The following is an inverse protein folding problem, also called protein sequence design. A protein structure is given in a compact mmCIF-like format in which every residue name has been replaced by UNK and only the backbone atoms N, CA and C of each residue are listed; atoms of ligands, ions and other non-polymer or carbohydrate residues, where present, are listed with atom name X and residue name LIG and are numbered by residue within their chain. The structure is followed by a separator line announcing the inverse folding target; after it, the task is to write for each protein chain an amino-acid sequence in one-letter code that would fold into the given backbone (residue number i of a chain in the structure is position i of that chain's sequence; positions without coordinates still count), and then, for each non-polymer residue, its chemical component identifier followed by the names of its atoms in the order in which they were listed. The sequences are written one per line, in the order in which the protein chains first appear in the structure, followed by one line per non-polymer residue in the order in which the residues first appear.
data_IF_991774717818
#
_entry.id   IF_991774717818
#
_cell.length_a   1.000
_cell.length_b   1.000
_cell.length_c   1.000
_cell.angle_alpha   90.00
_cell.angle_beta   90.00
_cell.angle_gamma   90.00
#
_symmetry.space_group_name_H-M   'P 1'
#
loop_
_entity.id
_entity.type
_entity.pdbx_description
1 polymer ?
#
# COMPACT_ATOMS: atom_id res chain seq x y z
N UNK A 1 -18.99 -1.04 9.12
CA UNK A 1 -18.87 -0.24 10.22
C UNK A 1 -20.63 -0.11 10.80
N UNK A 2 -21.65 0.20 9.99
CA UNK A 2 -22.73 -0.20 10.28
C UNK A 2 -23.64 -1.21 11.00
N UNK A 3 -23.06 -2.50 10.51
CA UNK A 3 -23.27 -3.99 11.21
C UNK A 3 -22.44 -3.98 12.58
N UNK A 4 -21.39 -3.47 12.36
CA UNK A 4 -21.02 -4.19 13.64
C UNK A 4 -21.46 -2.73 15.26
N UNK A 5 -21.65 -1.79 14.85
CA UNK A 5 -23.02 -1.01 15.62
C UNK A 5 -23.95 -1.76 15.91
N UNK A 6 -24.83 -2.26 15.02
CA UNK A 6 -25.86 -2.93 15.30
C UNK A 6 -25.98 -4.42 16.28
N UNK A 7 -24.93 -5.07 15.84
CA UNK A 7 -24.58 -5.89 16.82
C UNK A 7 -24.44 -5.66 18.03
N UNK A 8 -23.68 -5.04 18.73
CA UNK A 8 -23.34 -4.05 20.16
C UNK A 8 -24.65 -3.59 20.39
N UNK A 9 -25.35 -2.78 19.96
CA UNK A 9 -26.50 -2.42 20.11
C UNK A 9 -27.81 -3.75 20.35
N UNK A 10 -27.71 -4.70 19.86
CA UNK A 10 -28.40 -6.29 19.89
C UNK A 10 -28.07 -6.49 21.03
N UNK A 11 -27.26 -6.35 21.41
CA UNK A 11 -26.26 -6.92 22.28
C UNK A 11 -26.19 -6.49 23.81
N UNK A 12 -26.32 -5.03 23.80
CA UNK A 12 -26.62 -4.29 24.97
C UNK A 12 -28.41 -4.48 25.28
N UNK A 13 -29.08 -4.45 24.25
CA UNK A 13 -30.20 -4.66 24.58
C UNK A 13 -30.53 -6.10 25.59
N UNK A 14 -30.01 -7.24 25.01
CA UNK A 14 -30.04 -8.69 25.23
C UNK A 14 -29.80 -8.56 26.88
N UNK A 15 -28.33 -7.95 27.16
CA UNK A 15 -27.69 -7.90 28.52
C UNK A 15 -28.59 -6.83 29.60
N UNK A 16 -29.28 -5.97 29.24
CA UNK A 16 -30.60 -4.80 29.65
C UNK A 16 -31.67 -5.45 29.70
N UNK A 17 -31.86 -6.74 29.25
CA UNK A 17 -33.07 -7.55 29.59
C UNK A 17 -32.71 -9.10 30.15
N UNK A 18 -31.68 -9.53 29.91
CA UNK A 18 -31.29 -10.20 31.47
C UNK A 18 -31.20 -9.69 32.48
N UNK A 19 -30.67 -8.48 32.47
CA UNK A 19 -30.61 -7.53 33.91
C UNK A 19 -31.78 -7.29 34.84
N UNK A 20 -33.01 -7.68 33.96
CA UNK A 20 -34.12 -7.05 34.60
C UNK A 20 -34.46 -5.49 34.54
N UNK A 21 -33.21 -4.92 33.74
CA UNK A 21 -33.81 -3.30 33.54
C UNK A 21 -35.03 -2.97 33.10
N UNK A 22 -35.24 -3.77 31.87
CA UNK A 22 -36.69 -3.12 31.04
C UNK A 22 -37.90 -4.79 31.19
N UNK A 23 -39.11 -4.27 30.97
CA UNK A 23 -40.16 -5.27 30.79
C UNK A 23 -39.72 -6.03 29.85
N UNK A 24 -40.41 -7.51 29.20
CA UNK A 24 -40.29 -8.17 28.17
C UNK A 24 -40.94 -7.20 27.12
N UNK A 25 -41.80 -6.46 27.38
CA UNK A 25 -42.66 -6.14 26.14
C UNK A 25 -41.45 -4.88 25.64
N UNK A 26 -41.15 -4.13 26.45
CA UNK A 26 -40.01 -3.28 26.02
C UNK A 26 -38.89 -3.62 25.62
N UNK A 27 -38.59 -4.65 25.75
CA UNK A 27 -37.27 -5.15 25.05
C UNK A 27 -37.67 -5.59 23.77
N UNK A 28 -38.72 -6.29 23.36
CA UNK A 28 -38.88 -6.60 22.17
C UNK A 28 -39.45 -5.88 21.40
N UNK A 29 -39.65 -4.33 22.07
CA UNK A 29 -40.14 -3.10 21.09
C UNK A 29 -38.91 -2.77 20.48
N UNK A 30 -37.69 -2.59 21.33
CA UNK A 30 -36.44 -1.94 21.24
C UNK A 30 -35.51 -3.22 20.20
N UNK A 31 -36.04 -3.81 20.67
CA UNK A 31 -34.88 -5.21 19.37
C UNK A 31 -36.14 -5.24 18.21
N UNK A 32 -37.01 -4.81 17.71
CA UNK A 32 -37.53 -4.80 16.54
C UNK A 32 -37.54 -2.93 15.88
N UNK A 33 -37.39 -2.46 16.64
CA UNK A 33 -36.58 -1.25 16.14
C UNK A 33 -35.70 -1.22 15.52
N UNK A 34 -34.61 -1.70 16.14
CA UNK A 34 -33.24 -2.09 15.92
C UNK A 34 -32.95 -2.79 14.66
N UNK A 35 -33.79 -4.10 14.87
CA UNK A 35 -34.02 -4.64 13.28
C UNK A 35 -34.63 -4.15 12.05
N UNK A 36 -35.61 -3.58 12.41
CA UNK A 36 -35.91 -2.44 11.16
C UNK A 36 -35.05 -1.33 11.04
N UNK A 37 -34.98 -0.56 11.92
CA UNK A 37 -33.87 0.20 11.53
C UNK A 37 -32.36 -0.10 10.30
N UNK A 38 -31.88 -1.65 11.01
CA UNK A 38 -30.97 -2.10 10.20
C UNK A 38 -31.60 -2.60 8.68
N UNK A 39 -32.60 -2.92 8.64
CA UNK A 39 -33.43 -3.64 7.46
C UNK A 39 -33.57 -2.21 6.05
N UNK A 40 -34.02 -1.11 7.32
CA UNK A 40 -34.35 0.28 6.37
C UNK A 40 -33.28 0.97 5.78
N UNK A 41 -31.66 1.05 6.67
CA UNK A 41 -30.58 1.77 6.18
C UNK A 41 -30.34 1.47 4.72
N UNK A 42 -30.28 0.51 4.39
CA UNK A 42 -29.95 0.07 2.72
C UNK A 42 -30.84 0.72 1.51
N UNK A 43 -32.39 0.65 2.43
CA UNK A 43 -33.19 1.16 0.98
C UNK A 43 -33.19 2.40 1.45
N UNK A 44 -32.46 3.55 2.60
CA UNK A 44 -32.82 4.70 2.30
C UNK A 44 -31.33 5.14 1.77
N UNK A 45 -30.26 4.35 1.78
CA UNK A 45 -29.25 4.62 1.47
C UNK A 45 -29.37 4.54 -0.39
N UNK A 46 -30.02 3.31 -0.83
CA UNK A 46 -30.09 3.39 -1.86
C UNK A 46 -31.43 4.20 -2.60
N UNK A 47 -32.04 4.59 -2.04
CA UNK A 47 -32.91 5.59 -2.45
C UNK A 47 -32.47 7.12 -2.08
N UNK A 48 -31.59 7.87 -1.13
CA UNK A 48 -31.06 8.90 -1.46
C UNK A 48 -30.09 8.89 -2.86
N UNK A 49 -28.95 7.62 -3.15
CA UNK A 49 -28.34 7.75 -4.00
C UNK A 49 -29.14 7.71 -5.13
N UNK A 50 -30.35 7.41 -5.50
CA UNK A 50 -31.35 7.33 -5.99
C UNK A 50 -31.48 9.32 -6.72
N UNK A 51 -31.92 9.65 -5.69
CA UNK A 51 -33.09 10.86 -5.49
C UNK A 51 -32.02 12.06 -5.02
N UNK A 52 -31.28 11.85 -4.64
CA UNK A 52 -30.22 13.13 -4.55
C UNK A 52 -29.45 13.32 -6.22
N UNK A 53 -29.22 14.28 -6.09
CA UNK A 53 -28.47 14.47 -7.92
C UNK A 53 -26.95 14.31 -7.13
N UNK A 54 -26.06 13.21 -7.51
CA UNK A 54 -24.60 13.89 -7.27
C UNK A 54 -24.31 14.97 -7.59
N UNK A 55 -23.28 15.94 -7.39
CA UNK A 55 -23.37 17.49 -7.65
C UNK A 55 -22.37 16.43 -8.48
N UNK A 56 -22.69 17.19 -10.05
CA UNK A 56 -22.18 17.22 -11.32
C UNK A 56 -20.89 17.92 -11.02
N UNK A 57 -19.84 17.38 -11.62
CA UNK A 57 -18.63 17.72 -11.38
C UNK A 57 -18.24 19.09 -12.77
N UNK A 58 -18.34 20.11 -12.15
CA UNK A 58 -18.37 21.13 -13.11
C UNK A 58 -16.96 20.88 -13.89
N UNK A 59 -16.99 20.66 -15.30
CA UNK A 59 -16.12 20.45 -16.26
C UNK A 59 -15.71 21.90 -16.14
N UNK A 60 -16.20 22.80 -15.97
CA UNK A 60 -15.82 24.22 -16.57
C UNK A 60 -14.64 24.71 -16.40
N UNK A 61 -13.58 24.77 -17.28
CA UNK A 61 -12.19 25.57 -17.14
C UNK A 61 -11.23 24.44 -17.70
N UNK A 62 -11.61 22.57 -17.48
CA UNK A 62 -10.98 21.90 -17.48
C UNK A 62 -10.69 21.10 -18.98
N UNK A 63 -9.55 21.16 -19.66
CA UNK A 63 -9.35 20.54 -20.82
C UNK A 63 -8.81 18.99 -20.81
N UNK A 64 -9.65 18.66 -22.02
CA UNK A 64 -8.57 16.86 -22.56
C UNK A 64 -7.41 17.26 -23.18
N UNK A 65 -6.43 15.97 -23.01
CA UNK A 65 -5.27 16.08 -23.65
C UNK A 65 -5.67 16.01 -25.50
N UNK A 66 -5.13 17.06 -25.81
CA UNK A 66 -5.67 17.75 -27.24
C UNK A 66 -3.71 17.00 -28.09
N UNK A 67 -3.87 15.74 -28.32
CA UNK A 67 -2.94 15.22 -28.89
C UNK A 67 -1.37 15.62 -28.17
N UNK A 68 -0.98 15.53 -26.76
CA UNK A 68 0.17 15.68 -26.48
C UNK A 68 1.34 15.00 -26.82
N UNK A 69 2.47 15.55 -26.70
CA UNK A 69 3.67 14.80 -27.18
C UNK A 69 4.89 15.05 -26.08
N UNK A 70 4.47 14.99 -25.09
CA UNK A 70 5.99 15.02 -24.09
C UNK A 70 6.48 13.80 -23.78
N UNK A 71 8.11 14.01 -23.78
CA UNK A 71 8.54 13.18 -23.71
C UNK A 71 8.33 11.97 -22.61
N UNK A 72 7.86 12.70 -21.31
CA UNK A 72 7.25 11.83 -20.14
C UNK A 72 5.72 12.12 -20.10
N UNK A 73 5.27 10.78 -19.90
CA UNK A 73 3.57 11.10 -19.55
C UNK A 73 3.45 10.51 -18.08
N UNK A 74 3.01 11.46 -17.31
CA UNK A 74 2.65 11.20 -15.37
C UNK A 74 1.24 11.33 -15.57
N UNK A 75 0.45 9.90 -15.43
CA UNK A 75 -0.85 9.39 -14.97
C UNK A 75 -0.64 9.50 -13.43
N UNK A 76 -1.76 10.75 -12.82
CA UNK A 76 -2.00 10.60 -11.75
C UNK A 76 -1.22 11.95 -10.73
N UNK A 77 -1.67 12.80 -10.40
CA UNK A 77 -0.99 14.37 -10.26
C UNK A 77 -1.55 14.63 -8.60
N UNK A 78 -1.73 13.64 -7.80
CA UNK A 78 -1.68 13.43 -6.80
C UNK A 78 -0.08 13.94 -5.88
N UNK A 79 -0.49 13.79 -4.27
CA UNK A 79 0.70 13.86 -3.93
C UNK A 79 1.97 13.69 -4.64
N UNK A 80 2.20 12.45 -4.55
CA UNK A 80 3.58 11.62 -5.36
C UNK A 80 3.09 12.36 -6.59
N UNK A 81 2.65 12.52 -8.04
CA UNK A 81 2.91 13.00 -8.70
C UNK A 81 3.52 14.28 -9.13
N UNK A 82 2.93 15.27 -8.04
CA UNK A 82 3.61 16.14 -7.56
C UNK A 82 5.02 16.37 -7.54
N UNK A 83 5.48 15.65 -6.62
CA UNK A 83 6.74 15.30 -5.96
C UNK A 83 7.92 15.15 -7.19
N UNK A 84 7.44 13.78 -7.94
CA UNK A 84 8.11 13.62 -8.83
C UNK A 84 8.06 14.20 -10.24
N UNK A 85 7.16 15.26 -10.31
CA UNK A 85 7.35 15.73 -11.35
C UNK A 85 8.71 17.55 -11.22
N UNK A 86 8.79 17.39 -10.29
CA UNK A 86 9.64 18.37 -9.76
C UNK A 86 11.09 18.22 -10.16
N UNK A 87 12.34 17.19 -10.44
CA UNK A 87 13.26 17.40 -10.72
C UNK A 87 12.98 17.05 -12.27
N UNK A 88 12.03 16.55 -13.05
CA UNK A 88 12.32 16.31 -14.21
C UNK A 88 11.94 18.17 -14.91
N UNK A 89 10.99 18.97 -14.35
CA UNK A 89 10.78 20.03 -14.88
C UNK A 89 11.92 20.77 -14.62
N UNK A 90 12.74 20.82 -13.31
CA UNK A 90 14.30 20.94 -12.99
C UNK A 90 15.23 20.75 -14.24
N UNK A 91 14.81 20.08 -14.84
CA UNK A 91 15.71 19.77 -16.14
C UNK A 91 14.79 19.93 -17.06
N UNK A 92 14.07 20.53 -17.30
CA UNK A 92 13.43 21.10 -18.92
C UNK A 92 13.29 19.88 -19.52
N UNK A 93 12.20 18.69 -18.93
CA UNK A 93 12.02 17.52 -19.51
C UNK A 93 10.82 18.20 -19.84
N UNK A 94 10.42 17.61 -21.22
CA UNK A 94 8.78 17.90 -21.69
C UNK A 94 8.36 16.92 -21.28
N UNK A 95 7.03 16.95 -19.80
CA UNK A 95 6.19 16.11 -19.15
C UNK A 95 4.72 16.47 -20.02
N UNK A 96 4.21 15.65 -19.94
CA UNK A 96 2.60 15.32 -20.32
C UNK A 96 1.94 14.90 -18.95
N UNK A 97 0.63 15.55 -18.18
CA UNK A 97 0.07 15.12 -17.13
C UNK A 97 -1.08 15.13 -17.56
N UNK A 98 -1.92 14.05 -17.10
CA UNK A 98 -3.66 13.36 -16.79
C UNK A 98 -3.36 13.05 -15.35
N UNK A 99 -5.05 13.61 -15.03
CA UNK A 99 -5.40 12.96 -13.42
C UNK A 99 -7.27 12.70 -14.16
N UNK A 100 -8.00 12.35 -13.52
CA UNK A 100 -9.21 11.46 -13.36
C UNK A 100 -9.70 12.41 -12.41
N UNK A 101 -9.02 13.13 -11.52
CA UNK A 101 -9.41 13.82 -10.61
C UNK A 101 -9.79 15.27 -10.41
N UNK A 102 -10.78 16.15 -10.81
CA UNK A 102 -11.35 17.27 -11.50
C UNK A 102 -10.85 18.22 -10.56
N UNK A 103 -10.92 18.12 -8.72
CA UNK A 103 -10.60 19.10 -7.63
C UNK A 103 -8.94 18.83 -7.87
N UNK A 104 -7.83 18.06 -7.73
CA UNK A 104 -7.01 17.84 -8.20
C UNK A 104 -6.18 18.60 -9.43
N UNK A 105 -7.10 18.55 -10.39
CA UNK A 105 -6.43 19.14 -11.36
C UNK A 105 -6.88 21.13 -11.40
N UNK A 106 -7.33 21.15 -10.72
CA UNK A 106 -8.16 22.51 -10.28
C UNK A 106 -6.73 22.55 -9.38
N UNK A 107 -6.62 22.26 -7.97
CA UNK A 107 -5.58 22.93 -6.87
C UNK A 107 -4.31 23.12 -7.88
N UNK A 108 -4.10 21.63 -9.11
CA UNK A 108 -2.88 21.88 -9.38
C UNK A 108 -2.46 23.52 -10.43
N UNK A 109 -3.35 23.77 -10.97
CA UNK A 109 -3.70 24.98 -11.91
C UNK A 109 -3.22 26.55 -11.04
N UNK A 110 -3.85 25.94 -9.38
CA UNK A 110 -3.32 27.19 -8.84
C UNK A 110 -1.74 27.55 -8.48
N UNK A 111 -0.96 26.41 -8.56
CA UNK A 111 0.25 26.31 -8.55
C UNK A 111 1.14 26.18 -10.11
N UNK A 112 0.26 26.66 -10.89
CA UNK A 112 0.86 26.49 -12.50
C UNK A 112 1.26 25.96 -13.03
N UNK A 113 0.72 24.37 -12.74
CA UNK A 113 0.41 22.99 -13.21
C UNK A 113 -0.26 23.26 -14.20
N UNK A 114 0.12 22.65 -15.73
CA UNK A 114 -1.33 22.52 -16.64
C UNK A 114 -1.07 20.96 -16.48
N UNK A 115 -2.50 20.24 -16.56
CA UNK A 115 -3.34 19.04 -15.82
C UNK A 115 -4.28 18.75 -16.28
N UNK A 116 -3.91 17.76 -17.87
CA UNK A 116 -5.39 17.33 -18.47
C UNK A 116 -6.15 16.32 -17.74
N UNK A 117 -7.64 16.48 -17.98
CA UNK A 117 -8.03 15.58 -17.52
C UNK A 117 -8.07 14.22 -18.59
N UNK A 118 -7.84 13.03 -17.62
CA UNK A 118 -7.91 11.75 -18.29
C UNK A 118 -7.89 9.95 -17.13
N UNK A 119 -8.66 9.60 -17.77
CA UNK A 119 -8.57 8.63 -17.00
C UNK A 119 -7.60 7.19 -17.88
N UNK A 120 -6.62 7.47 -17.22
CA UNK A 120 -5.37 6.21 -17.77
C UNK A 120 -5.58 4.93 -17.69
N UNK A 121 -6.78 4.84 -17.10
CA UNK A 121 -7.42 2.95 -17.80
C UNK A 121 -7.96 2.74 -18.63
N UNK A 122 -8.38 4.30 -19.64
CA UNK A 122 -8.73 4.19 -21.39
C UNK A 122 -7.56 4.42 -22.60
N UNK A 123 -7.78 3.06 -23.00
CA UNK A 123 -6.56 3.08 -24.03
C UNK A 123 -6.57 4.45 -25.45
N UNK A 124 -7.71 4.73 -25.50
CA UNK A 124 -7.88 6.23 -26.05
C UNK A 124 -7.32 7.50 -26.08
N UNK A 125 -7.66 7.69 -24.02
CA UNK A 125 -7.20 8.29 -23.29
C UNK A 125 -5.57 8.24 -23.05
N UNK A 126 -5.23 7.49 -23.06
CA UNK A 126 -3.47 7.26 -23.39
C UNK A 126 -2.92 7.69 -24.65
N UNK A 127 -3.66 7.37 -25.56
CA UNK A 127 -3.32 7.77 -27.19
C UNK A 127 -3.22 9.04 -27.37
N UNK A 128 -4.57 9.57 -26.50
CA UNK A 128 -4.74 11.30 -26.79
C UNK A 128 -3.44 12.21 -26.01
N UNK A 129 -3.07 11.19 -25.13
CA UNK A 129 -2.40 12.13 -24.03
C UNK A 129 -0.64 11.77 -24.57
N UNK A 130 -0.65 11.15 -25.33
CA UNK A 130 0.88 11.15 -26.15
C UNK A 130 1.87 9.84 -25.62
N UNK A 131 1.17 9.06 -24.59
CA UNK A 131 1.95 7.71 -24.72
C UNK A 131 2.68 6.60 -25.61
N UNK A 132 1.80 7.29 -27.34
CA UNK A 132 2.53 6.32 -28.23
C UNK A 132 3.84 7.28 -28.63
N UNK A 133 4.34 8.09 -27.87
CA UNK A 133 5.65 8.72 -28.62
C UNK A 133 6.68 8.96 -27.00
N UNK A 134 6.17 8.79 -26.29
CA UNK A 134 6.80 9.03 -24.76
C UNK A 134 8.06 7.95 -24.05
N UNK A 135 9.03 8.49 -24.00
CA UNK A 135 9.98 7.77 -23.78
C UNK A 135 9.61 7.25 -22.26
N UNK A 136 9.05 7.74 -21.21
CA UNK A 136 8.60 6.90 -20.11
C UNK A 136 7.24 7.38 -20.03
N UNK A 137 6.24 6.86 -19.09
CA UNK A 137 5.42 6.78 -18.51
C UNK A 137 5.36 6.51 -17.68
N UNK A 138 4.90 7.54 -16.42
CA UNK A 138 5.27 7.33 -15.08
C UNK A 138 3.47 7.43 -14.20
N UNK A 139 3.42 6.07 -13.64
CA UNK A 139 2.04 5.49 -12.99
C UNK A 139 1.97 5.86 -11.65
N UNK A 140 1.72 7.27 -11.24
CA UNK A 140 1.42 7.87 -9.79
C UNK A 140 0.13 7.77 -8.78
N UNK A 141 -0.46 6.88 -9.34
CA UNK A 141 -1.92 6.57 -8.62
C UNK A 141 -1.84 6.12 -7.41
N UNK A 142 -2.97 6.14 -6.86
CA UNK A 142 -3.12 5.51 -5.10
C UNK A 142 -3.53 4.10 -5.47
N UNK A 143 -4.47 3.44 -6.36
CA UNK A 143 -5.18 2.60 -6.34
C UNK A 143 -4.45 1.57 -7.40
N UNK A 144 -3.92 0.22 -6.65
CA UNK A 144 -3.86 -0.80 -7.13
C UNK A 144 -4.10 -1.22 -8.32
N UNK A 145 -5.08 -1.60 -8.29
CA UNK A 145 -6.11 -2.08 -9.35
C UNK A 145 -6.55 -1.22 -10.70
N UNK A 146 -6.58 -0.05 -10.51
CA UNK A 146 -6.53 1.01 -11.66
C UNK A 146 -4.96 1.20 -12.04
N UNK A 147 -3.70 1.14 -11.24
CA UNK A 147 -2.11 0.63 -11.66
C UNK A 147 -2.22 -0.43 -12.81
N UNK A 148 -2.39 -1.63 -11.97
CA UNK A 148 -2.25 -2.87 -12.65
C UNK A 148 -3.03 -2.98 -14.17
N UNK A 149 -3.99 -2.21 -13.79
CA UNK A 149 -4.87 -1.90 -15.48
C UNK A 149 -3.83 -0.60 -16.61
N UNK A 150 -3.17 -0.25 -16.21
CA UNK A 150 -2.55 0.71 -17.04
C UNK A 150 -1.24 0.60 -16.89
N UNK A 151 -0.69 -0.21 -16.27
CA UNK A 151 0.86 -0.80 -16.78
C UNK A 151 0.67 -2.12 -17.72
N UNK A 152 -0.90 -3.02 -17.55
CA UNK A 152 -1.12 -3.83 -18.55
C UNK A 152 -1.45 -3.62 -20.17
N UNK A 153 -2.24 -2.13 -20.20
CA UNK A 153 -2.79 -1.31 -21.72
C UNK A 153 -1.09 -0.89 -22.26
N UNK A 154 -0.50 -0.43 -21.08
CA UNK A 154 1.00 0.25 -21.78
C UNK A 154 1.88 -0.67 -22.36
N UNK A 155 2.21 -1.87 -21.33
CA UNK A 155 2.68 -2.68 -21.74
C UNK A 155 2.19 -3.73 -23.42
N UNK A 156 1.22 -3.52 -23.25
CA UNK A 156 0.43 -4.33 -24.74
C UNK A 156 0.35 -3.05 -25.61
N UNK A 157 0.23 -1.69 -25.91
CA UNK A 157 0.13 -1.02 -26.95
C UNK A 157 1.71 -0.02 -26.80
N UNK A 158 2.12 0.25 -26.08
CA UNK A 158 3.26 1.30 -26.12
C UNK A 158 4.86 0.31 -25.35
N UNK A 159 5.11 -0.52 -26.07
CA UNK A 159 6.58 -1.36 -25.34
C UNK A 159 7.32 -0.46 -25.51
N UNK A 160 7.70 0.58 -26.27
CA UNK A 160 8.63 1.22 -26.36
C UNK A 160 8.97 2.17 -25.15
N UNK A 161 7.63 2.45 -24.54
CA UNK A 161 7.81 3.80 -23.10
C UNK A 161 7.96 2.77 -21.99
N UNK A 162 9.46 3.10 -21.05
CA UNK A 162 9.81 2.99 -20.23
C UNK A 162 8.63 2.84 -19.20
N UNK A 163 8.46 1.85 -18.25
CA UNK A 163 7.60 1.89 -16.84
C UNK A 163 7.88 2.29 -15.58
N UNK A 164 7.97 3.25 -15.00
CA UNK A 164 8.10 3.56 -13.79
C UNK A 164 7.02 3.48 -13.07
N UNK A 165 6.33 2.80 -11.74
CA UNK A 165 5.51 2.87 -11.66
C UNK A 165 5.63 2.80 -9.34
N UNK A 166 4.54 3.70 -8.90
CA UNK A 166 4.43 3.57 -7.61
C UNK A 166 3.67 2.44 -7.13
N UNK A 167 3.90 1.99 -6.64
CA UNK A 167 3.50 0.68 -5.69
C UNK A 167 2.88 0.88 -4.54
N UNK A 168 1.50 0.69 -4.06
CA UNK A 168 1.01 0.56 -2.91
C UNK A 168 1.54 0.34 -2.10
N UNK A 169 1.69 -1.42 -1.91
CA UNK A 169 2.40 -1.96 -1.07
C UNK A 169 3.32 -3.25 -1.37
N UNK A 170 3.84 -3.78 -0.73
CA UNK A 170 4.55 -5.11 -1.16
C UNK A 170 4.01 -6.19 -1.99
N UNK A 171 2.68 -6.67 -1.72
CA UNK A 171 2.19 -7.33 -3.15
C UNK A 171 1.95 -7.02 -3.99
N UNK A 172 1.67 -5.48 -4.19
CA UNK A 172 1.57 -5.16 -5.44
C UNK A 172 3.00 -4.63 -5.87
N UNK A 173 4.03 -4.50 -5.65
CA UNK A 173 5.34 -4.54 -5.59
C UNK A 173 5.98 -5.82 -6.37
N UNK A 174 5.35 -7.06 -5.94
CA UNK A 174 5.75 -8.08 -6.72
C UNK A 174 4.43 -8.53 -7.87
N UNK A 175 3.14 -8.00 -7.69
CA UNK A 175 2.69 -8.14 -8.93
C UNK A 175 3.29 -7.20 -10.06
N UNK A 176 3.51 -5.91 -9.82
CA UNK A 176 4.54 -5.04 -10.92
C UNK A 176 5.90 -5.77 -11.16
N UNK A 177 6.58 -6.30 -10.64
CA UNK A 177 7.71 -7.19 -11.13
C UNK A 177 7.59 -8.05 -12.00
N UNK A 178 6.51 -8.86 -11.86
CA UNK A 178 5.64 -10.18 -12.57
C UNK A 178 5.35 -9.28 -13.61
N UNK A 179 4.88 -8.58 -13.82
CA UNK A 179 4.66 -7.78 -15.25
C UNK A 179 5.44 -7.00 -16.02
N UNK A 180 6.37 -6.81 -15.43
CA UNK A 180 7.79 -6.63 -16.45
C UNK A 180 8.08 -4.75 -16.41
N UNK A 181 7.63 -4.50 -15.26
CA UNK A 181 7.95 -2.91 -15.67
C UNK A 181 9.06 -2.44 -14.76
N UNK A 182 10.03 -1.13 -15.56
CA UNK A 182 11.15 -1.03 -15.54
C UNK A 182 11.75 -0.80 -14.35
N UNK A 183 10.96 -0.36 -13.36
CA UNK A 183 11.00 0.37 -12.19
C UNK A 183 9.45 0.93 -11.50
N UNK A 184 9.65 0.44 -9.91
CA UNK A 184 9.11 0.06 -9.01
C UNK A 184 9.32 1.12 -7.92
N UNK A 185 8.37 1.93 -7.08
CA UNK A 185 9.05 2.44 -5.92
C UNK A 185 7.89 2.07 -4.59
N UNK A 186 8.01 1.49 -3.58
CA UNK A 186 7.39 2.01 -2.39
C UNK A 186 7.44 2.78 -1.94
N UNK A 187 6.60 3.91 -2.09
CA UNK A 187 6.40 5.06 -1.58
C UNK A 187 6.48 5.19 0.10
N UNK A 188 5.94 4.21 0.99
CA UNK A 188 5.61 4.74 2.44
C UNK A 188 7.44 3.86 2.38
N UNK A 189 7.75 2.83 2.08
CA UNK A 189 9.73 2.24 2.45
C UNK A 189 10.03 3.27 2.33
N UNK A 190 10.56 4.04 1.37
CA UNK A 190 11.22 5.38 1.20
C UNK A 190 11.03 6.10 1.78
N UNK A 191 9.88 6.97 2.65
CA UNK A 191 9.59 7.59 3.31
C UNK A 191 10.18 7.32 5.00
N UNK A 192 9.34 6.05 5.00
CA UNK A 192 9.61 5.53 6.04
C UNK A 192 11.59 5.15 6.33
N UNK A 193 12.23 4.53 5.45
CA UNK A 193 13.43 4.55 5.63
C UNK A 193 14.15 6.52 6.24
N UNK A 194 13.73 7.02 5.54
CA UNK A 194 14.17 8.44 5.56
C UNK A 194 13.95 8.99 7.21
N UNK A 195 12.68 8.70 7.42
CA UNK A 195 12.27 8.81 8.85
C UNK A 195 12.87 8.12 9.74
N UNK A 196 13.26 7.21 9.70
CA UNK A 196 13.98 6.02 10.63
C UNK A 196 15.67 6.27 10.44
N UNK A 197 15.98 7.32 9.63
CA UNK A 197 17.68 7.78 9.71
C UNK A 197 17.63 8.99 10.86
N UNK A 198 16.74 9.66 10.65
CA UNK A 198 16.49 10.89 11.61
C UNK A 198 16.04 10.90 12.99
N UNK A 199 15.43 9.25 13.03
CA UNK A 199 15.38 8.91 14.52
C UNK A 199 16.30 8.82 15.28
N UNK A 200 16.88 8.14 14.11
CA UNK A 200 19.06 7.74 14.90
C UNK A 200 19.83 8.09 15.42
N UNK A 201 19.52 9.61 13.94
CA UNK A 201 20.52 10.33 14.44
C UNK A 201 19.60 11.55 15.66
N UNK A 202 18.88 11.22 16.03
CA UNK A 202 17.69 11.82 17.08
C UNK A 202 18.47 11.64 18.36
N UNK A 203 18.71 9.61 18.23
CA UNK A 203 19.36 9.00 19.20
C UNK A 203 20.81 8.54 19.73
N UNK A 204 21.12 9.76 18.63
CA UNK A 204 23.04 9.99 18.92
C UNK A 204 23.92 9.17 18.33
N UNK A 205 22.91 8.16 17.15
CA UNK A 205 23.45 6.90 16.99
C UNK A 205 25.07 7.73 15.44
N UNK A 206 26.42 7.29 15.15
CA UNK A 206 26.66 7.86 14.13
C UNK A 206 26.65 7.62 13.05
N UNK A 207 27.01 8.77 11.91
CA UNK A 207 26.45 8.69 10.74
C UNK A 207 26.60 7.74 9.62
N UNK A 208 28.18 6.84 10.03
CA UNK A 208 28.46 5.72 9.77
C UNK A 208 27.54 4.22 9.96
N UNK A 209 27.05 4.18 11.42
CA UNK A 209 26.58 3.07 11.29
C UNK A 209 25.26 3.46 11.24
N UNK A 210 24.49 4.79 11.20
CA UNK A 210 23.31 4.86 10.64
C UNK A 210 23.18 4.27 9.18
N UNK A 211 23.97 4.92 8.60
CA UNK A 211 24.15 4.27 6.77
C UNK A 211 24.46 2.95 6.75
N UNK A 212 24.95 2.37 7.30
CA UNK A 212 25.47 0.59 7.54
C UNK A 212 24.02 0.10 7.48
N UNK A 213 23.44 0.20 8.82
CA UNK A 213 22.14 -0.08 9.07
C UNK A 213 20.70 -0.03 8.07
N UNK A 214 21.11 1.03 7.57
CA UNK A 214 19.87 1.47 6.80
C UNK A 214 19.78 0.17 4.92
N UNK A 215 21.70 0.34 4.93
CA UNK A 215 21.97 -0.31 3.59
C UNK A 215 21.71 -1.71 4.08
N UNK A 216 21.95 -2.35 5.16
CA UNK A 216 21.62 -3.86 5.46
C UNK A 216 19.90 -3.61 5.28
N UNK A 217 19.45 -2.77 5.92
CA UNK A 217 17.95 -2.89 6.03
C UNK A 217 16.91 -3.09 4.22
N UNK A 218 18.20 -2.04 3.37
CA UNK A 218 17.58 -2.42 2.21
C UNK A 218 18.02 -3.76 1.45
N UNK A 219 19.10 -4.39 1.45
CA UNK A 219 19.63 -5.51 1.32
C UNK A 219 18.45 -6.57 1.97
N UNK A 220 18.15 -6.46 2.79
CA UNK A 220 17.28 -8.02 3.42
C UNK A 220 16.25 -7.61 2.76
N UNK A 221 15.80 -5.97 2.25
CA UNK A 221 14.05 -5.97 1.85
C UNK A 221 14.27 -6.51 0.10
N UNK A 222 15.53 -6.09 -0.07
CA UNK A 222 15.32 -7.03 -1.95
C UNK A 222 15.89 -8.20 -1.83
N UNK A 223 16.69 -9.38 -0.94
CA UNK A 223 16.47 -10.36 -0.82
C UNK A 223 15.64 -10.94 -0.71
N UNK A 224 15.03 -10.36 0.23
CA UNK A 224 13.15 -10.92 0.29
C UNK A 224 12.08 -10.99 -0.41
N UNK A 225 12.23 -9.83 -1.28
CA UNK A 225 11.01 -9.45 -2.69
C UNK A 225 11.62 -10.61 -3.36
N UNK A 226 13.36 -10.88 -4.08
CA UNK A 226 13.90 -12.04 -4.51
C UNK A 226 13.35 -13.09 -4.50
N UNK A 227 13.21 -13.78 -2.83
CA UNK A 227 12.26 -15.01 -2.29
C UNK A 227 10.72 -14.94 -2.48
N UNK A 228 10.35 -13.94 -2.48
CA UNK A 228 8.70 -14.09 -2.39
C UNK A 228 8.67 -13.68 -3.87
N UNK A 229 9.18 -13.59 -4.85
CA UNK A 229 8.98 -14.18 -6.11
C UNK A 229 8.68 -15.51 -6.75
N UNK A 230 9.44 -16.15 -5.88
CA UNK A 230 9.46 -17.67 -6.09
C UNK A 230 8.21 -18.63 -4.91
N UNK A 231 8.74 -18.38 -4.07
CA UNK A 231 7.91 -18.89 -2.37
C UNK A 231 6.58 -18.03 -2.28
N UNK A 232 5.91 -17.28 -2.71
CA UNK A 232 5.13 -16.19 -2.58
C UNK A 232 5.42 -14.85 -1.14
N UNK A 233 4.61 -14.76 -0.63
CA UNK A 233 4.30 -13.50 0.11
C UNK A 233 4.89 -13.50 1.55
N UNK A 234 4.91 -15.35 1.93
CA UNK A 234 5.65 -15.56 2.94
C UNK A 234 6.50 -16.13 3.50
N UNK A 235 7.61 -16.27 1.90
CA UNK A 235 9.02 -16.13 2.00
C UNK A 235 9.75 -15.27 2.64
N UNK A 236 10.98 -16.13 3.07
CA UNK A 236 12.29 -14.53 3.72
C UNK A 236 11.70 -14.13 5.02
N UNK A 237 10.68 -15.06 5.40
CA UNK A 237 10.81 -14.06 7.14
C UNK A 237 11.85 -14.23 7.93
N UNK A 238 12.48 -14.71 8.00
CA UNK A 238 13.56 -15.06 8.44
C UNK A 238 14.42 -13.73 8.05
N UNK A 239 14.51 -13.20 7.05
CA UNK A 239 15.01 -11.84 6.86
C UNK A 239 14.70 -10.95 7.58
N UNK A 240 13.40 -10.99 8.19
CA UNK A 240 13.28 -9.46 9.00
C UNK A 240 13.62 -9.22 10.33
N UNK A 241 13.86 -8.66 10.59
CA UNK A 241 14.35 -8.10 11.73
C UNK A 241 12.92 -7.95 13.18
N UNK A 242 12.68 -8.46 14.18
CA UNK A 242 11.66 -8.34 15.10
C UNK A 242 12.63 -8.29 16.53
N UNK A 243 11.78 -7.89 17.32
CA UNK A 243 11.46 -8.14 18.76
C UNK A 243 11.66 -8.88 19.27
N UNK A 244 11.12 -9.70 18.99
CA UNK A 244 10.96 -11.10 19.37
C UNK A 244 12.36 -11.97 19.06
N UNK A 245 13.25 -12.62 20.24
CA UNK A 245 13.57 -13.51 20.03
C UNK A 245 12.96 -14.41 18.68
N UNK A 246 13.42 -14.72 17.72
CA UNK A 246 12.53 -16.00 16.87
C UNK A 246 13.30 -16.97 17.69
N UNK A 247 13.14 -18.23 18.21
CA UNK A 247 13.52 -19.71 18.33
C UNK A 247 14.28 -19.68 17.04
N UNK A 248 15.28 -19.76 17.27
CA UNK A 248 16.01 -20.81 16.18
C UNK A 248 15.70 -21.63 16.32
N UNK A 249 14.64 -22.44 14.98
CA UNK A 249 14.38 -24.07 14.74
C UNK A 249 16.10 -24.53 15.03
N UNK A 250 16.31 -24.89 15.65
CA UNK A 250 17.75 -25.40 15.59
C UNK A 250 17.78 -27.03 16.13
N UNK A 251 17.73 -27.83 14.88
CA UNK A 251 18.22 -28.85 15.25
C UNK A 251 19.62 -29.30 15.50
N UNK A 252 20.27 -28.05 15.24
CA UNK A 252 21.82 -28.30 15.19
C UNK A 252 22.11 -26.83 15.88
N UNK A 253 21.91 -26.39 16.57
CA UNK A 253 22.49 -25.11 17.76
C UNK A 253 22.69 -26.04 19.28
N UNK A 254 24.07 -25.52 19.35
CA UNK A 254 24.36 -25.97 20.69
C UNK A 254 23.61 -25.00 21.83
N UNK A 255 22.62 -26.13 22.84
CA UNK A 255 21.95 -25.33 23.64
C UNK A 255 23.07 -24.20 24.46
N UNK A 256 22.54 -23.23 24.99
CA UNK A 256 22.94 -22.36 25.64
C UNK A 256 23.90 -22.46 26.79
N UNK A 257 23.12 -23.83 27.48
CA UNK A 257 23.74 -23.96 28.23
C UNK A 257 23.94 -25.74 28.55
N UNK A 258 25.31 -25.72 28.75
CA UNK A 258 25.68 -27.17 28.79
C UNK A 258 25.02 -28.31 29.40
N UNK A 259 24.44 -29.44 29.05
CA UNK A 259 23.58 -30.27 29.46
C UNK A 259 24.44 -30.75 30.70
N UNK A 260 23.27 -30.91 32.07
CA UNK A 260 23.81 -31.03 33.15
C UNK A 260 23.01 -32.67 33.01
N UNK A 261 23.91 -33.48 33.18
CA UNK A 261 23.20 -34.88 34.06
C UNK A 261 22.20 -35.05 34.81
N UNK A 262 20.94 -35.32 34.93
CA UNK A 262 19.94 -35.68 35.70
C UNK A 262 20.74 -36.59 37.06
N UNK A 263 21.52 -37.62 37.10
CA UNK A 263 21.73 -38.72 37.76
C UNK A 263 23.20 -38.88 37.75
N UNK A 264 23.92 -39.19 39.13
CA UNK A 264 25.08 -39.53 38.97
C UNK A 264 25.68 -40.36 38.25
N UNK A 265 25.06 -41.75 37.60
CA UNK A 265 24.88 -42.74 36.72
C UNK A 265 25.43 -41.93 34.62
N UNK A 266 24.54 -40.96 34.88
CA UNK A 266 24.87 -40.17 33.61
C UNK A 266 25.72 -39.35 33.50
N UNK A 267 26.40 -38.65 34.94
CA UNK A 267 27.51 -37.63 34.38
C UNK A 267 29.03 -38.35 34.64
N UNK A 268 29.05 -39.75 34.74
CA UNK A 268 29.80 -40.66 34.45
C UNK A 268 30.34 -41.10 32.85
N UNK A 269 29.22 -40.99 32.57
CA UNK A 269 29.20 -41.07 30.64
C UNK A 269 29.74 -40.27 29.41
N UNK A 270 28.76 -39.12 30.36
CA UNK A 270 29.81 -37.67 30.03
C UNK A 270 30.70 -37.24 29.73
N UNK A 271 31.20 -37.81 31.13
CA UNK A 271 33.04 -37.07 31.43
C UNK A 271 33.50 -38.47 30.73
N UNK A 272 33.26 -39.93 30.22
CA UNK A 272 34.19 -40.60 28.99
C UNK A 272 34.26 -40.33 27.86
N UNK A 273 33.26 -39.56 27.22
CA UNK A 273 32.58 -39.00 26.01
C UNK A 273 33.32 -37.78 25.85
N UNK A 274 34.22 -37.01 26.78
CA UNK A 274 34.85 -35.74 26.67
C UNK A 274 35.96 -36.27 26.74
N UNK A 275 36.90 -37.09 26.94
CA UNK A 275 38.21 -37.61 26.16
C UNK A 275 38.92 -38.00 25.28
N UNK A 276 38.08 -38.02 24.55
CA UNK A 276 37.97 -39.00 23.09
C UNK A 276 37.94 -37.11 22.56
#
# INVERSE_FOLDING_TARGET
VAGFMAAKALGICAAALAAGVFDARAGAVMSAIVILSMALTPIVVLLLDRFLPRPAISMHGIEEPPCLTGRVLIIGFGRFGQVVSQPLLARDVDISIIDADVDMIRAAGNFGFKVYYGDGTRLDVLRTSGAGKADAILVCIDKPELADRIVELAKLEFPQARLYVRSFDRGHTLRLIQAGVDYQVRETFESAMAFGEHVLKGLGYAKDEIAETLADVRQRDEDRLGLQLIGGITAGRSLMRNNQATPEPAPLTRPKHEARALNPEATQVVEQDGET
#
